data_IF_398325371976
#
_entry.id   IF_398325371976
#
_cell.length_a   1.000
_cell.length_b   1.000
_cell.length_c   1.000
_cell.angle_alpha   90.00
_cell.angle_beta   90.00
_cell.angle_gamma   90.00
#
_symmetry.space_group_name_H-M   'P 1'
#
loop_
_entity.id
_entity.type
_entity.pdbx_description
1 polymer ?
#
# COMPACT_ATOMS: atom_id res chain seq x y z
N UNK A 1 -5.75 37.79 -6.36
CA UNK A 1 -6.50 38.13 -7.38
C UNK A 1 -6.03 36.60 -8.55
N UNK A 2 -6.80 35.74 -8.70
CA UNK A 2 -7.12 35.05 -9.26
C UNK A 2 -5.84 35.11 -10.53
N UNK A 3 -6.16 36.17 -11.60
CA UNK A 3 -5.47 36.79 -12.79
C UNK A 3 -4.07 37.24 -12.83
N UNK A 4 -3.57 37.26 -11.00
CA UNK A 4 -1.91 37.48 -10.71
C UNK A 4 -1.48 35.90 -10.54
N UNK A 5 -2.44 34.73 -9.83
CA UNK A 5 -1.61 33.20 -9.80
C UNK A 5 -1.17 32.80 -11.57
N UNK A 6 -2.53 33.10 -12.46
CA UNK A 6 -1.91 32.73 -13.92
C UNK A 6 -0.80 33.51 -14.89
N UNK A 7 -0.95 34.82 -14.44
CA UNK A 7 0.26 35.59 -14.89
C UNK A 7 1.41 34.80 -14.21
N UNK A 8 1.37 34.64 -12.94
CA UNK A 8 2.97 34.19 -11.64
C UNK A 8 3.28 32.80 -12.69
N UNK A 9 2.26 31.57 -12.87
CA UNK A 9 2.36 30.37 -13.66
C UNK A 9 3.04 30.23 -14.65
N UNK A 10 2.63 31.16 -15.86
CA UNK A 10 2.78 31.69 -16.99
C UNK A 10 4.62 32.05 -16.94
N UNK A 11 4.93 33.06 -16.46
CA UNK A 11 6.16 33.39 -16.28
C UNK A 11 6.97 32.89 -15.38
N UNK A 12 6.51 31.90 -14.15
CA UNK A 12 7.54 30.73 -14.53
C UNK A 12 7.84 29.68 -15.32
N UNK A 13 6.65 29.42 -15.64
CA UNK A 13 6.65 28.44 -17.07
C UNK A 13 7.44 28.89 -18.26
N UNK A 14 7.61 29.88 -18.44
CA UNK A 14 8.54 30.77 -19.21
C UNK A 14 10.13 30.85 -19.00
N UNK A 15 10.35 30.60 -17.47
CA UNK A 15 11.82 31.15 -17.08
C UNK A 15 12.44 29.39 -16.46
N UNK A 16 11.47 28.46 -16.63
CA UNK A 16 11.91 27.14 -16.15
C UNK A 16 12.69 26.43 -17.13
N UNK A 17 14.17 26.18 -17.68
CA UNK A 17 14.76 25.56 -18.37
C UNK A 17 14.02 23.82 -17.52
N UNK A 18 13.55 23.17 -18.04
CA UNK A 18 13.68 21.61 -17.73
C UNK A 18 15.39 20.92 -17.68
N UNK A 19 15.81 20.33 -16.70
CA UNK A 19 16.30 19.28 -16.62
C UNK A 19 16.98 18.62 -17.79
N UNK A 20 18.37 18.40 -18.55
CA UNK A 20 17.90 17.99 -19.57
C UNK A 20 17.99 16.39 -19.44
N UNK A 21 17.83 15.55 -19.96
CA UNK A 21 18.28 13.91 -19.98
C UNK A 21 19.26 13.40 -19.40
N UNK A 22 20.09 14.47 -20.48
CA UNK A 22 21.55 14.34 -20.29
C UNK A 22 22.08 14.66 -18.97
N UNK A 23 21.76 15.61 -18.63
CA UNK A 23 22.00 16.35 -17.23
C UNK A 23 21.54 15.10 -15.88
N UNK A 24 20.26 14.51 -16.83
CA UNK A 24 19.63 13.63 -15.83
C UNK A 24 20.47 12.40 -15.58
N UNK A 25 21.20 11.72 -16.59
CA UNK A 25 21.55 10.33 -16.98
C UNK A 25 23.23 10.53 -16.04
N UNK A 26 23.92 12.09 -16.45
CA UNK A 26 24.84 11.90 -15.68
C UNK A 26 25.00 12.07 -14.22
N UNK A 27 24.33 12.95 -13.76
CA UNK A 27 23.85 13.45 -12.12
C UNK A 27 23.69 11.88 -11.15
N UNK A 28 22.93 10.84 -12.19
CA UNK A 28 22.58 9.19 -12.21
C UNK A 28 21.16 9.46 -11.48
N UNK A 29 20.14 10.46 -11.65
CA UNK A 29 18.87 10.77 -11.12
C UNK A 29 17.90 10.01 -12.25
N UNK A 30 17.94 9.49 -13.30
CA UNK A 30 17.89 8.70 -13.49
C UNK A 30 17.23 7.32 -12.80
N UNK A 31 15.73 6.95 -13.02
CA UNK A 31 15.54 5.30 -12.36
C UNK A 31 15.43 5.08 -13.83
N UNK A 32 15.35 3.41 -13.73
CA UNK A 32 15.79 2.36 -14.50
C UNK A 32 14.12 2.90 -14.96
N UNK A 33 14.42 2.34 -17.11
CA UNK A 33 13.38 2.88 -17.47
C UNK A 33 12.18 1.42 -17.28
N UNK A 34 10.84 1.84 -16.83
CA UNK A 34 10.15 0.19 -16.59
C UNK A 34 9.84 -0.06 -17.54
N UNK A 35 9.46 -1.25 -17.31
CA UNK A 35 9.00 -2.40 -18.15
C UNK A 35 7.77 -2.53 -18.70
N UNK A 36 7.03 -2.19 -20.25
CA UNK A 36 5.32 -2.61 -19.89
C UNK A 36 4.91 -3.28 -20.41
N UNK A 37 3.69 -4.00 -19.36
CA UNK A 37 3.17 -4.97 -19.56
C UNK A 37 2.89 -5.08 -21.26
N UNK A 38 2.72 -6.29 -21.85
CA UNK A 38 2.39 -6.41 -23.24
C UNK A 38 1.01 -6.09 -23.69
N UNK A 39 -0.07 -5.62 -22.49
CA UNK A 39 -1.02 -5.16 -23.52
C UNK A 39 -0.88 -4.18 -23.56
N UNK A 40 -0.16 -2.73 -22.92
CA UNK A 40 -0.12 -1.79 -22.14
C UNK A 40 -1.06 -1.09 -21.64
N UNK A 41 -1.26 -2.21 -20.77
CA UNK A 41 -2.74 -1.64 -19.69
C UNK A 41 -2.16 -0.71 -18.89
N UNK A 42 -1.25 -0.04 -18.27
CA UNK A 42 -0.45 1.03 -17.90
C UNK A 42 0.31 0.33 -16.66
N UNK A 43 -0.07 -1.02 -16.29
CA UNK A 43 0.88 -1.71 -15.57
C UNK A 43 2.23 -1.90 -16.30
N UNK A 44 3.30 -1.64 -15.35
CA UNK A 44 5.15 -1.40 -15.86
C UNK A 44 5.85 -2.48 -14.56
N UNK A 45 7.06 -3.21 -14.69
CA UNK A 45 7.69 -3.82 -13.87
C UNK A 45 9.67 -3.22 -14.37
N UNK A 46 9.95 -4.03 -13.03
CA UNK A 46 11.45 -2.95 -12.81
C UNK A 46 12.33 -3.66 -14.07
N UNK A 47 12.25 -5.10 -14.69
CA UNK A 47 12.93 -5.94 -15.28
C UNK A 47 11.90 -6.91 -16.19
N UNK A 48 12.81 -7.13 -17.08
CA UNK A 48 12.29 -8.03 -17.92
C UNK A 48 11.68 -9.56 -17.43
N UNK A 49 12.22 -9.79 -16.22
CA UNK A 49 12.22 -10.99 -15.13
C UNK A 49 11.01 -10.78 -14.54
N UNK A 50 10.60 -9.61 -13.73
CA UNK A 50 9.53 -9.18 -12.80
C UNK A 50 8.16 -9.45 -14.04
N UNK A 51 8.27 -8.60 -15.28
CA UNK A 51 7.30 -8.75 -15.96
C UNK A 51 6.85 -10.29 -16.27
N UNK A 52 7.62 -11.33 -16.75
CA UNK A 52 7.53 -12.45 -17.13
C UNK A 52 6.98 -13.00 -16.02
N UNK A 53 7.09 -12.94 -14.63
CA UNK A 53 6.57 -13.26 -13.59
C UNK A 53 5.57 -13.06 -13.26
N UNK A 54 5.29 -11.91 -13.22
CA UNK A 54 3.89 -10.64 -13.19
C UNK A 54 2.83 -11.48 -14.16
N UNK A 55 3.29 -11.42 -15.08
CA UNK A 55 2.41 -12.11 -16.11
C UNK A 55 2.06 -13.89 -16.54
N UNK A 56 3.44 -14.90 -16.11
CA UNK A 56 2.74 -16.36 -15.95
C UNK A 56 2.49 -16.27 -14.57
N UNK A 57 2.65 -15.72 -13.41
CA UNK A 57 2.55 -16.78 -12.17
C UNK A 57 1.86 -15.52 -10.92
N UNK A 58 1.99 -14.05 -11.41
CA UNK A 58 1.41 -13.23 -10.53
C UNK A 58 -0.38 -12.89 -11.14
N UNK A 59 -1.20 -12.23 -10.77
CA UNK A 59 -2.23 -12.31 -10.55
C UNK A 59 -2.72 -10.79 -11.61
N UNK A 60 -1.76 -10.76 -12.70
CA UNK A 60 -1.50 -9.46 -13.66
C UNK A 60 -2.33 -11.04 -14.94
N UNK A 61 -1.26 -12.14 -14.73
CA UNK A 61 -2.12 -12.59 -16.15
C UNK A 61 -3.36 -13.19 -16.39
N UNK A 62 -4.58 -13.16 -14.80
CA UNK A 62 -5.47 -13.64 -15.31
C UNK A 62 -6.29 -12.57 -15.29
N UNK A 63 -5.74 -11.19 -14.63
CA UNK A 63 -6.33 -9.67 -14.29
C UNK A 63 -6.32 -8.59 -15.71
N UNK A 64 -5.62 -9.51 -17.10
CA UNK A 64 -4.86 -8.13 -18.14
C UNK A 64 -4.48 -9.55 -19.12
N UNK A 65 -3.74 -10.39 -19.14
CA UNK A 65 -3.63 -10.69 -20.71
C UNK A 65 -4.52 -11.99 -20.97
N UNK A 66 -5.55 -13.13 -20.01
CA UNK A 66 -5.94 -13.86 -20.28
C UNK A 66 -7.48 -13.36 -19.60
N UNK A 67 -7.23 -12.26 -19.25
CA UNK A 67 -8.92 -11.72 -19.28
C UNK A 67 -9.73 -11.38 -20.40
N UNK A 68 -11.15 -11.99 -20.19
CA UNK A 68 -12.17 -12.00 -21.22
C UNK A 68 -12.82 -10.58 -21.36
N UNK A 69 -13.06 -9.89 -22.49
CA UNK A 69 -14.12 -8.91 -22.41
C UNK A 69 -14.89 -8.80 -21.63
N UNK A 70 -15.58 -10.15 -20.84
CA UNK A 70 -16.43 -10.31 -20.08
C UNK A 70 -15.91 -9.76 -18.34
N UNK A 71 -15.14 -10.61 -18.06
CA UNK A 71 -14.42 -10.60 -16.82
C UNK A 71 -13.70 -9.10 -16.57
N UNK A 72 -12.75 -8.29 -17.72
CA UNK A 72 -12.76 -6.91 -17.65
C UNK A 72 -13.81 -6.06 -17.44
N UNK A 73 -15.26 -6.29 -18.13
CA UNK A 73 -16.43 -5.46 -17.63
C UNK A 73 -16.57 -5.65 -15.99
N UNK A 74 -16.63 -6.93 -15.75
CA UNK A 74 -16.77 -7.25 -14.14
C UNK A 74 -15.84 -6.67 -13.21
N UNK A 75 -14.40 -6.50 -13.36
CA UNK A 75 -13.70 -6.61 -12.55
C UNK A 75 -13.50 -4.89 -12.57
N UNK A 76 -14.09 -4.00 -13.66
CA UNK A 76 -13.65 -2.56 -13.30
C UNK A 76 -15.39 -2.10 -12.66
N UNK A 77 -16.58 -3.00 -12.50
CA UNK A 77 -17.46 -2.95 -12.06
C UNK A 77 -16.92 -2.96 -10.06
N UNK A 78 -16.24 -3.70 -10.09
CA UNK A 78 -16.07 -4.52 -8.81
C UNK A 78 -15.03 -3.66 -8.46
N UNK A 79 -13.65 -2.86 -9.00
CA UNK A 79 -12.80 -2.43 -8.61
C UNK A 79 -13.54 -0.17 -8.10
N UNK A 80 -14.18 -0.18 -9.28
CA UNK A 80 -15.44 0.62 -8.97
C UNK A 80 -15.92 0.82 -7.61
N UNK A 81 -16.52 -0.21 -6.95
CA UNK A 81 -17.45 -0.46 -5.66
C UNK A 81 -15.97 -0.66 -4.57
N UNK A 82 -14.81 -1.42 -4.74
CA UNK A 82 -13.94 -1.03 -3.76
C UNK A 82 -13.52 0.30 -3.75
N UNK A 83 -13.10 0.92 -4.60
CA UNK A 83 -12.94 2.48 -4.49
C UNK A 83 -13.92 3.59 -3.51
N UNK A 84 -15.15 2.88 -3.90
CA UNK A 84 -16.30 3.70 -3.27
C UNK A 84 -16.25 3.49 -1.48
N UNK A 85 -16.30 2.08 -1.40
CA UNK A 85 -16.02 1.79 -0.12
C UNK A 85 -15.57 1.39 0.90
N UNK A 86 -14.09 0.52 0.07
CA UNK A 86 -13.00 -0.02 0.98
C UNK A 86 -12.48 -0.12 -0.11
N UNK A 87 -10.43 0.00 0.06
CA UNK A 87 -9.55 -0.44 -0.91
C UNK A 87 -9.47 -2.00 -0.87
N UNK A 88 -9.64 -2.21 0.61
CA UNK A 88 -8.84 -3.98 0.85
C UNK A 88 -9.88 -4.77 0.26
N UNK A 89 -10.96 -4.13 -0.29
CA UNK A 89 -11.65 -4.92 -1.27
C UNK A 89 -11.04 -5.17 -2.71
N UNK A 90 -10.26 -4.30 -3.05
CA UNK A 90 -9.55 -4.25 -4.17
C UNK A 90 -8.21 -5.87 -4.16
N UNK A 91 -7.72 -5.32 -2.53
CA UNK A 91 -6.89 -6.11 -2.44
C UNK A 91 -7.17 -7.91 -2.66
N UNK A 92 -8.57 -7.87 -2.07
CA UNK A 92 -8.88 -8.91 -2.09
C UNK A 92 -8.91 -9.77 -3.39
N UNK A 93 -9.62 -9.05 -3.88
CA UNK A 93 -9.60 -9.48 -5.31
C UNK A 93 -8.75 -9.75 -6.23
N UNK A 94 -7.11 -9.01 -5.93
CA UNK A 94 -5.87 -9.68 -6.00
C UNK A 94 -5.43 -10.79 -5.74
N UNK A 95 -5.65 -10.77 -4.31
CA UNK A 95 -5.38 -12.16 -3.67
C UNK A 95 -6.31 -13.33 -4.21
N UNK A 96 -7.77 -12.97 -4.65
CA UNK A 96 -8.31 -14.15 -5.04
C UNK A 96 -7.93 -14.41 -6.22
N UNK A 97 -7.44 -13.44 -6.96
CA UNK A 97 -6.65 -13.48 -8.68
C UNK A 97 -5.23 -14.54 -8.65
N UNK A 98 -4.26 -14.14 -7.36
CA UNK A 98 -3.52 -14.86 -7.13
C UNK A 98 -3.77 -16.41 -6.76
N UNK A 99 -4.64 -16.70 -5.96
CA UNK A 99 -5.34 -17.98 -5.28
C UNK A 99 -5.83 -18.71 -6.94
N UNK A 100 -6.13 -18.06 -6.91
CA UNK A 100 -6.32 -18.70 -8.76
C UNK A 100 -5.26 -19.04 -9.76
N UNK A 101 -4.56 -18.13 -9.82
CA UNK A 101 -3.41 -18.71 -10.61
C UNK A 101 -2.79 -19.66 -10.17
N UNK A 102 -2.58 -19.96 -8.89
CA UNK A 102 -1.99 -21.01 -8.56
C UNK A 102 -2.63 -22.05 -8.29
N UNK A 103 -3.84 -22.23 -8.29
CA UNK A 103 -4.51 -23.62 -8.54
C UNK A 103 -4.52 -24.01 -9.97
N UNK A 104 -5.11 -23.26 -10.80
CA UNK A 104 -5.23 -23.24 -12.31
C UNK A 104 -3.95 -23.49 -12.97
N UNK A 105 -2.88 -22.53 -12.91
CA UNK A 105 -1.37 -23.06 -13.85
C UNK A 105 -0.38 -23.21 -12.86
N UNK A 106 -0.54 -23.26 -11.54
CA UNK A 106 0.58 -23.39 -10.37
C UNK A 106 0.16 -25.15 -10.09
N UNK A 107 -0.70 -25.82 -10.25
CA UNK A 107 -1.19 -26.98 -10.04
C UNK A 107 -1.28 -27.23 -8.46
N UNK A 108 -1.23 -26.10 -7.65
CA UNK A 108 -1.94 -26.50 -5.93
C UNK A 108 -3.46 -26.34 -5.92
N UNK A 109 -3.49 -27.17 -4.58
CA UNK A 109 -5.01 -27.18 -4.51
C UNK A 109 -5.47 -25.91 -3.82
N UNK A 110 -6.74 -25.82 -3.79
CA UNK A 110 -7.66 -24.93 -3.10
C UNK A 110 -6.54 -24.28 -1.58
N UNK A 111 -6.60 -25.71 -1.17
CA UNK A 111 -6.01 -25.25 0.52
C UNK A 111 -4.70 -24.69 0.56
N UNK A 112 -3.66 -25.47 -0.06
CA UNK A 112 -2.78 -24.87 0.02
C UNK A 112 -2.38 -23.40 -0.81
N UNK A 113 -3.12 -22.80 -1.51
CA UNK A 113 -3.15 -22.04 -2.22
C UNK A 113 -3.24 -20.53 -1.29
N UNK A 114 -4.70 -20.86 -0.53
CA UNK A 114 -5.01 -20.06 0.51
C UNK A 114 -4.11 -20.04 1.85
N UNK A 115 -3.63 -21.15 2.26
CA UNK A 115 -2.70 -20.83 3.54
C UNK A 115 -1.53 -19.99 3.61
N UNK A 116 -1.11 -18.98 2.33
CA UNK A 116 -0.30 -17.59 3.09
C UNK A 116 -1.15 -16.73 3.69
N UNK A 117 -3.18 -16.68 3.41
CA UNK A 117 -3.60 -15.83 3.84
C UNK A 117 -4.13 -16.27 5.10
N UNK A 118 -4.41 -17.14 5.45
CA UNK A 118 -5.32 -18.40 6.84
C UNK A 118 -4.46 -17.80 8.39
N UNK A 119 -2.80 -17.52 7.76
CA UNK A 119 -2.01 -17.58 8.76
C UNK A 119 -1.85 -16.31 9.85
N UNK A 120 -2.94 -15.77 9.96
CA UNK A 120 -2.92 -14.37 10.55
C UNK A 120 -4.46 -14.23 11.77
N UNK A 121 -4.23 -13.27 12.42
CA UNK A 121 -4.97 -12.88 13.27
C UNK A 121 -6.45 -12.43 12.60
N UNK A 122 -7.65 -12.38 12.84
CA UNK A 122 -8.75 -12.51 12.12
C UNK A 122 -9.93 -12.24 12.92
N UNK A 123 -10.93 -11.66 12.45
CA UNK A 123 -11.88 -11.48 12.41
C UNK A 123 -12.98 -11.02 11.53
N UNK A 124 -14.58 -11.22 11.15
CA UNK A 124 -15.60 -10.96 10.27
C UNK A 124 -15.43 -9.35 10.20
N UNK A 125 -15.42 -8.84 8.57
CA UNK A 125 -14.71 -7.77 8.70
C UNK A 125 -16.24 -6.84 9.14
N UNK A 126 -17.20 -7.22 8.73
CA UNK A 126 -18.49 -6.39 9.52
C UNK A 126 -18.65 -6.31 10.92
N UNK A 127 -17.89 -6.79 11.28
CA UNK A 127 -18.03 -6.54 13.06
C UNK A 127 -16.94 -5.60 13.43
N UNK A 128 -15.96 -5.29 12.95
CA UNK A 128 -14.23 -4.72 12.91
C UNK A 128 -15.16 -3.51 13.39
N UNK A 129 -16.33 -2.48 13.01
CA UNK A 129 -16.50 -0.68 12.96
C UNK A 129 -17.85 -1.31 13.92
N UNK A 130 -18.30 -2.19 14.48
CA UNK A 130 -19.78 -2.24 14.82
C UNK A 130 -19.28 -1.59 16.43
N UNK A 131 -18.57 -1.50 17.25
CA UNK A 131 -18.42 -0.95 18.60
C UNK A 131 -17.70 0.43 18.46
N UNK A 132 -19.08 1.31 19.40
CA UNK A 132 -18.98 2.76 19.97
C UNK A 132 -17.79 3.70 19.22
N UNK A 133 -18.62 4.79 18.74
CA UNK A 133 -18.61 5.99 18.36
C UNK A 133 -18.70 6.49 16.91
N UNK A 134 -19.61 7.18 16.31
CA UNK A 134 -19.08 7.53 14.79
C UNK A 134 -18.29 7.93 14.53
N UNK A 135 -16.87 7.71 14.44
CA UNK A 135 -15.77 8.63 13.52
C UNK A 135 -16.97 9.85 12.41
N UNK A 136 -16.76 10.44 12.58
CA UNK A 136 -17.05 11.78 11.47
C UNK A 136 -15.48 11.72 10.49
N UNK A 137 -15.13 10.38 10.20
CA UNK A 137 -14.38 10.86 9.08
C UNK A 137 -14.37 11.76 8.01
N UNK A 138 -14.28 12.69 7.70
CA UNK A 138 -14.69 13.11 6.92
C UNK A 138 -14.38 12.17 5.38
N UNK A 139 -15.25 11.86 4.70
CA UNK A 139 -15.70 11.12 3.54
C UNK A 139 -16.20 9.62 4.03
N UNK A 140 -16.26 8.91 5.21
CA UNK A 140 -16.85 7.51 4.84
C UNK A 140 -17.99 7.50 4.27
N UNK A 141 -18.49 6.41 3.80
CA UNK A 141 -19.62 6.10 3.32
C UNK A 141 -20.54 5.78 4.36
N UNK A 142 -21.76 6.93 4.17
CA UNK A 142 -22.88 6.22 5.79
C UNK A 142 -23.21 4.56 5.34
N UNK A 143 -23.21 4.30 4.59
CA UNK A 143 -23.40 2.44 4.69
C UNK A 143 -22.30 1.81 5.78
N UNK A 144 -21.30 2.11 5.86
CA UNK A 144 -20.28 1.71 6.50
C UNK A 144 -20.48 1.88 8.32
N UNK A 145 -20.86 2.99 8.12
CA UNK A 145 -21.99 3.01 9.74
C UNK A 145 -22.31 2.38 10.59
N UNK A 146 -22.99 1.51 9.96
CA UNK A 146 -23.82 0.35 11.06
C UNK A 146 -23.72 -0.84 10.33
N UNK A 147 -23.99 -1.76 11.29
CA UNK A 147 -23.35 -3.29 11.33
C UNK A 147 -24.15 -3.68 9.60
N UNK A 148 -25.45 -3.31 9.88
CA UNK A 148 -26.15 -3.70 8.84
C UNK A 148 -25.56 -3.45 7.25
N UNK A 149 -25.73 -2.15 7.26
CA UNK A 149 -24.83 -1.59 5.86
C UNK A 149 -23.54 -2.15 5.65
N UNK A 150 -22.24 -2.71 6.96
CA UNK A 150 -21.29 -2.93 6.63
C UNK A 150 -21.74 -4.43 5.64
N UNK A 151 -22.28 -5.25 6.16
CA UNK A 151 -22.72 -6.43 5.83
C UNK A 151 -23.24 -6.52 4.09
N UNK A 152 -24.22 -5.74 4.40
CA UNK A 152 -24.94 -5.60 2.72
C UNK A 152 -23.62 -5.00 1.73
N UNK A 153 -22.78 -4.18 2.15
CA UNK A 153 -21.66 -3.52 1.46
C UNK A 153 -20.96 -4.52 0.95
N UNK A 154 -20.53 -5.69 2.19
CA UNK A 154 -19.78 -6.85 2.31
C UNK A 154 -20.60 -7.61 1.15
N UNK A 155 -21.58 -8.48 1.32
CA UNK A 155 -22.33 -9.11 0.36
C UNK A 155 -22.72 -8.72 -0.78
N UNK A 156 -23.18 -7.53 -1.23
CA UNK A 156 -22.38 -6.71 -2.15
C UNK A 156 -21.28 -7.18 -2.84
N UNK A 157 -20.35 -6.81 -2.48
CA UNK A 157 -18.78 -7.04 -2.75
C UNK A 157 -18.46 -8.35 -3.15
N UNK A 158 -18.74 -8.90 -2.49
CA UNK A 158 -18.42 -10.46 -2.79
C UNK A 158 -19.54 -10.92 -3.69
N UNK A 159 -20.27 -10.71 -4.17
CA UNK A 159 -21.28 -10.66 -5.51
C UNK A 159 -20.74 -10.50 -6.96
N UNK A 160 -19.83 -8.99 -6.45
CA UNK A 160 -19.37 -8.91 -7.52
C UNK A 160 -18.10 -9.44 -7.90
N UNK A 161 -17.05 -9.85 -7.03
CA UNK A 161 -16.39 -11.01 -6.52
C UNK A 161 -16.56 -12.03 -7.77
N UNK A 162 -17.57 -12.73 -6.90
CA UNK A 162 -18.23 -14.21 -7.81
C UNK A 162 -17.96 -13.71 -9.23
N UNK A 163 -19.04 -12.59 -9.37
CA UNK A 163 -19.17 -12.06 -11.29
C UNK A 163 -17.86 -12.19 -11.71
N UNK A 164 -16.97 -11.86 -11.16
CA UNK A 164 -15.66 -11.69 -11.68
C UNK A 164 -14.98 -13.20 -12.11
N UNK A 165 -14.87 -13.74 -11.17
CA UNK A 165 -13.98 -15.05 -10.91
C UNK A 165 -14.68 -16.28 -11.30
N UNK A 166 -15.83 -16.87 -10.27
CA UNK A 166 -16.69 -17.92 -10.68
C UNK A 166 -17.60 -17.91 -11.99
N UNK A 167 -17.01 -17.91 -13.23
CA UNK A 167 -17.48 -17.73 -14.41
C UNK A 167 -16.26 -18.46 -15.45
N UNK A 168 -17.38 -19.39 -16.07
CA UNK A 168 -16.84 -20.35 -17.02
C UNK A 168 -15.42 -20.15 -17.58
N UNK A 169 -15.35 -19.59 -18.37
CA UNK A 169 -14.47 -18.57 -18.93
C UNK A 169 -12.84 -18.36 -18.24
N UNK A 170 -13.31 -18.16 -16.98
CA UNK A 170 -12.21 -17.93 -15.96
C UNK A 170 -11.56 -19.39 -15.09
N UNK A 171 -12.54 -20.23 -14.67
CA UNK A 171 -12.29 -21.33 -14.22
C UNK A 171 -12.09 -22.43 -14.78
N UNK A 172 -12.30 -22.32 -16.66
CA UNK A 172 -12.13 -22.71 -18.09
C UNK A 172 -13.25 -24.27 -17.76
N UNK A 173 -13.68 -25.01 -19.08
CA UNK A 173 -14.30 -26.10 -19.32
C UNK A 173 -14.00 -26.88 -18.59
N UNK A 174 -12.65 -27.26 -18.50
CA UNK A 174 -12.05 -29.25 -17.82
C UNK A 174 -12.34 -28.42 -16.33
N UNK A 175 -12.05 -27.23 -15.44
CA UNK A 175 -12.96 -27.11 -14.05
C UNK A 175 -14.40 -27.60 -14.39
N UNK A 176 -15.04 -27.16 -15.31
CA UNK A 176 -16.66 -27.76 -15.46
C UNK A 176 -16.91 -29.21 -16.42
N UNK A 177 -16.14 -29.91 -16.48
CA UNK A 177 -15.79 -31.01 -16.83
C UNK A 177 -15.43 -32.22 -16.31
N UNK A 178 -16.01 -33.41 -16.27
CA UNK A 178 -15.69 -33.96 -14.93
C UNK A 178 -14.86 -35.48 -15.83
N UNK A 179 -13.88 -35.82 -14.98
CA UNK A 179 -13.30 -37.41 -15.43
C UNK A 179 -14.17 -38.16 -16.24
N UNK A 180 -15.12 -38.86 -15.28
CA UNK A 180 -16.16 -39.63 -15.76
C UNK A 180 -17.30 -39.24 -15.78
N UNK A 181 -17.84 -38.57 -16.94
CA UNK A 181 -19.35 -38.66 -17.12
C UNK A 181 -20.19 -38.26 -16.45
N UNK A 182 -20.59 -37.44 -15.45
CA UNK A 182 -21.24 -36.84 -14.78
C UNK A 182 -22.61 -36.23 -15.01
N UNK A 183 -23.80 -36.17 -14.88
CA UNK A 183 -24.52 -35.66 -15.15
C UNK A 183 -24.52 -34.18 -14.49
N UNK A 184 -25.08 -33.00 -15.10
CA UNK A 184 -24.76 -31.54 -14.92
C UNK A 184 -25.08 -31.06 -14.08
N UNK A 185 -26.35 -31.62 -12.80
CA UNK A 185 -26.58 -31.10 -11.51
C UNK A 185 -25.47 -31.56 -10.51
N UNK A 186 -24.89 -33.27 -11.04
CA UNK A 186 -24.15 -33.60 -9.85
C UNK A 186 -22.35 -32.56 -9.71
N UNK A 187 -22.32 -33.02 -11.42
CA UNK A 187 -20.91 -31.69 -11.96
C UNK A 187 -20.78 -30.29 -11.11
N UNK A 188 -22.40 -30.18 -11.28
CA UNK A 188 -22.28 -28.52 -10.52
C UNK A 188 -22.10 -28.23 -8.65
N UNK A 189 -22.56 -29.66 -8.29
CA UNK A 189 -22.17 -29.69 -6.61
C UNK A 189 -21.14 -30.06 -6.16
N UNK A 190 -20.23 -30.53 -7.57
CA UNK A 190 -18.95 -31.24 -6.75
C UNK A 190 -17.76 -29.65 -7.50
N UNK A 191 -18.42 -29.05 -8.38
CA UNK A 191 -17.72 -27.90 -8.29
C UNK A 191 -17.89 -26.85 -7.09
N UNK A 192 -18.98 -26.67 -7.14
CA UNK A 192 -18.90 -25.72 -5.95
C UNK A 192 -19.16 -26.45 -4.70
N UNK A 193 -18.48 -28.10 -4.61
CA UNK A 193 -17.60 -28.17 -3.21
C UNK A 193 -16.16 -28.01 -3.21
N UNK A 194 -15.79 -28.33 -4.44
CA UNK A 194 -14.14 -27.88 -4.83
C UNK A 194 -13.97 -26.29 -4.42
N UNK A 195 -14.61 -25.61 -4.99
CA UNK A 195 -14.87 -23.92 -4.53
C UNK A 195 -15.43 -23.09 -3.48
N UNK A 196 -15.96 -24.11 -2.84
CA UNK A 196 -17.03 -23.85 -1.98
C UNK A 196 -16.13 -22.88 -0.85
N UNK A 197 -15.37 -23.06 0.09
CA UNK A 197 -14.56 -22.81 1.22
C UNK A 197 -14.26 -21.60 0.38
N UNK A 198 -13.34 -21.34 -0.81
CA UNK A 198 -12.64 -19.95 -1.24
C UNK A 198 -13.58 -19.03 -1.64
N UNK A 199 -14.87 -19.34 -1.92
CA UNK A 199 -16.44 -18.66 -2.39
C UNK A 199 -17.12 -18.87 -1.61
N UNK A 200 -17.25 -18.51 -0.02
CA UNK A 200 -18.07 -18.42 0.74
C UNK A 200 -17.86 -16.91 1.77
N UNK A 201 -18.66 -16.54 1.56
CA UNK A 201 -19.38 -15.22 2.11
C UNK A 201 -18.17 -14.78 3.41
N UNK A 202 -18.45 -16.14 4.62
CA UNK A 202 -17.42 -16.54 5.43
C UNK A 202 -16.02 -15.91 4.94
N UNK A 203 -15.04 -17.13 3.86
CA UNK A 203 -13.48 -16.93 4.41
C UNK A 203 -13.67 -15.59 3.14
N UNK A 204 -14.31 -14.37 2.35
CA UNK A 204 -13.76 -13.61 2.04
C UNK A 204 -14.39 -12.81 3.21
N UNK A 205 -15.02 -11.83 4.21
CA UNK A 205 -15.31 -11.71 5.02
C UNK A 205 -13.69 -12.11 6.35
N UNK A 206 -13.61 -13.15 6.36
CA UNK A 206 -12.29 -13.54 7.12
C UNK A 206 -10.96 -12.56 6.82
N UNK A 207 -11.05 -12.89 5.47
CA UNK A 207 -9.59 -12.47 4.18
C UNK A 207 -9.97 -10.83 4.15
N UNK A 208 -10.72 -10.03 4.61
CA UNK A 208 -11.29 -9.14 4.63
C UNK A 208 -10.70 -8.33 6.14
N UNK A 209 -11.21 -8.99 6.96
CA UNK A 209 -11.13 -8.99 8.30
C UNK A 209 -9.43 -8.76 8.66
N UNK A 210 -8.73 -9.95 8.06
CA UNK A 210 -7.28 -10.41 8.68
C UNK A 210 -6.80 -8.68 7.61
N UNK A 211 -6.67 -8.24 6.04
CA UNK A 211 -6.66 -7.06 6.10
C UNK A 211 -6.49 -5.66 6.53
N UNK A 212 -7.63 -5.61 7.32
CA UNK A 212 -8.05 -4.58 8.04
C UNK A 212 -7.71 -4.74 8.87
N UNK A 213 -7.04 -5.68 9.86
CA UNK A 213 -5.91 -5.80 11.52
C UNK A 213 -4.45 -5.90 11.04
N UNK A 214 -4.05 -6.57 9.91
CA UNK A 214 -2.59 -6.57 9.89
C UNK A 214 -1.86 -6.44 8.76
N UNK A 215 -2.40 -5.36 7.75
CA UNK A 215 -1.69 -4.70 7.26
C UNK A 215 -1.17 -3.91 7.68
N UNK A 216 0.59 -3.75 6.91
CA UNK A 216 1.33 -2.68 7.58
C UNK A 216 1.63 -2.18 6.52
N UNK A 217 1.37 -0.70 6.39
CA UNK A 217 1.83 0.84 5.49
C UNK A 217 3.77 0.36 5.71
N UNK A 218 4.34 -0.20 4.95
CA UNK A 218 5.67 -0.05 4.34
C UNK A 218 6.21 1.00 3.33
N UNK A 219 6.94 2.05 4.41
CA UNK A 219 7.90 3.22 3.29
C UNK A 219 9.02 2.57 3.18
N UNK A 220 9.85 2.93 1.89
CA UNK A 220 10.53 2.74 1.22
C UNK A 220 11.11 4.22 1.05
N UNK A 221 12.31 4.73 1.73
CA UNK A 221 13.34 6.02 1.12
C UNK A 221 13.07 5.80 -0.56
N UNK A 222 12.89 7.29 -1.16
CA UNK A 222 13.47 6.78 -2.42
C UNK A 222 14.63 7.12 -2.83
N UNK A 223 14.73 5.96 -3.67
CA UNK A 223 16.43 6.16 -4.13
C UNK A 223 17.03 6.91 -4.60
N UNK A 224 16.33 7.93 -4.83
CA UNK A 224 16.45 9.58 -5.71
C UNK A 224 17.26 10.31 -4.88
N UNK A 225 16.43 9.91 -3.33
CA UNK A 225 17.65 11.30 -2.60
C UNK A 225 18.50 11.08 -2.05
N UNK A 226 19.32 9.80 -2.19
CA UNK A 226 20.87 9.83 -2.16
C UNK A 226 21.49 10.15 -3.02
N UNK A 227 21.05 10.12 -4.19
CA UNK A 227 21.56 10.47 -5.84
C UNK A 227 21.10 12.21 -5.54
N UNK A 228 20.22 12.75 -5.00
CA UNK A 228 20.32 14.34 -5.27
C UNK A 228 21.26 14.37 -3.98
N UNK A 229 21.48 13.97 -2.85
CA UNK A 229 22.35 14.76 -2.06
C UNK A 229 23.76 14.60 -2.10
N UNK A 230 23.66 13.41 -3.46
CA UNK A 230 25.64 12.86 -3.63
C UNK A 230 25.49 13.88 -5.23
N UNK A 231 24.80 14.65 -5.81
CA UNK A 231 24.76 15.63 -6.94
C UNK A 231 24.60 16.76 -6.81
N UNK A 232 26.54 17.31 -6.35
CA UNK A 232 26.73 18.85 -5.61
C UNK A 232 26.08 19.71 -7.13
N UNK A 233 26.41 19.23 -8.07
CA UNK A 233 25.84 20.33 -9.22
C UNK A 233 24.56 20.94 -8.80
N UNK A 234 23.74 20.23 -8.33
CA UNK A 234 22.57 21.06 -7.57
C UNK A 234 22.26 21.46 -7.02
N UNK A 235 23.55 22.46 -5.88
CA UNK A 235 23.73 23.31 -4.68
C UNK A 235 23.07 24.91 -5.82
N UNK A 236 23.18 25.12 -6.79
CA UNK A 236 22.62 26.31 -7.01
C UNK A 236 20.89 26.51 -7.44
N UNK A 237 20.54 25.18 -6.92
CA UNK A 237 19.22 25.11 -7.14
C UNK A 237 18.32 24.61 -5.50
N UNK A 238 19.43 24.68 -4.60
CA UNK A 238 18.92 25.02 -3.39
C UNK A 238 17.30 25.22 -3.23
N UNK A 239 17.02 26.20 -3.98
CA UNK A 239 15.88 27.44 -3.52
C UNK A 239 14.86 26.54 -4.50
N UNK A 240 14.96 26.35 -5.34
CA UNK A 240 13.87 25.12 -5.84
C UNK A 240 13.60 24.14 -4.84
N UNK A 241 14.77 23.55 -4.53
CA UNK A 241 14.36 22.40 -3.54
C UNK A 241 14.22 22.44 -2.19
N UNK A 242 13.98 23.99 -2.15
CA UNK A 242 13.16 23.99 -0.59
C UNK A 242 12.13 24.62 -0.87
N UNK A 243 11.32 24.75 -2.26
CA UNK A 243 10.15 24.67 -2.98
C UNK A 243 9.32 23.13 -2.63
N UNK A 244 10.49 22.27 -3.56
CA UNK A 244 10.14 20.84 -3.36
C UNK A 244 9.40 20.32 -2.49
N UNK A 245 9.88 20.53 -1.12
CA UNK A 245 10.07 20.24 -0.37
C UNK A 245 9.08 20.77 1.01
N UNK A 246 8.68 21.98 0.38
CA UNK A 246 6.87 22.39 0.90
C UNK A 246 6.30 21.87 0.26
N UNK A 247 6.30 21.41 -0.56
CA UNK A 247 5.36 20.90 -1.24
C UNK A 247 4.99 19.56 -1.36
N UNK A 248 5.85 18.62 -1.45
CA UNK A 248 5.81 17.09 -1.00
C UNK A 248 5.31 17.54 0.45
N UNK A 249 6.00 18.12 1.67
CA UNK A 249 5.08 18.12 2.72
C UNK A 249 3.43 18.89 2.97
N UNK A 250 2.82 19.05 1.72
CA UNK A 250 1.45 19.94 1.64
C UNK A 250 1.14 20.70 2.67
N UNK A 251 2.45 21.38 2.73
CA UNK A 251 2.35 22.77 3.70
C UNK A 251 1.17 24.02 2.90
N UNK A 252 0.55 24.53 3.31
CA UNK A 252 -0.32 24.99 2.76
C UNK A 252 -0.49 26.25 2.34
N UNK A 253 1.35 26.94 2.95
CA UNK A 253 1.61 28.28 2.88
C UNK A 253 2.90 28.40 1.91
N UNK A 254 3.03 28.29 0.46
CA UNK A 254 3.55 28.89 -0.99
C UNK A 254 3.15 30.22 -0.36
N UNK A 255 4.18 31.02 0.22
CA UNK A 255 4.19 32.56 0.28
C UNK A 255 4.99 33.20 -0.88
N UNK A 256 4.64 33.96 -1.21
CA UNK A 256 5.09 34.63 -2.40
C UNK A 256 6.61 35.35 -2.38
N UNK A 257 7.11 35.48 -0.96
CA UNK A 257 8.37 35.88 -0.50
C UNK A 257 9.39 34.80 -0.51
N UNK A 258 8.76 33.33 -0.03
CA UNK A 258 9.59 32.32 -0.19
C UNK A 258 10.23 31.71 -1.66
N UNK A 259 9.63 32.12 -2.39
CA UNK A 259 10.16 31.83 -4.12
C UNK A 259 11.04 33.26 -4.36
N UNK A 260 10.70 34.52 -3.66
CA UNK A 260 12.19 35.52 -3.93
C UNK A 260 13.18 35.26 -4.07
N UNK A 261 13.22 35.03 -2.05
CA UNK A 261 14.34 34.73 -1.75
C UNK A 261 15.10 33.67 -2.30
N UNK A 262 14.46 32.53 -2.69
CA UNK A 262 15.11 31.65 -3.48
C UNK A 262 15.85 32.08 -5.06
N UNK A 263 15.48 32.75 -5.20
CA UNK A 263 16.09 33.26 -7.05
C UNK A 263 17.18 34.64 -6.64
N UNK A 264 17.11 34.93 -5.90
CA UNK A 264 18.30 35.64 -5.25
C UNK A 264 19.64 35.37 -4.84
N UNK A 265 19.48 33.90 -4.45
CA UNK A 265 20.47 33.67 -3.53
C UNK A 265 21.86 32.98 -4.03
N UNK A 266 21.78 33.05 -5.59
CA UNK A 266 22.52 32.18 -6.48
C UNK A 266 23.95 32.94 -6.62
N UNK A 267 24.46 33.89 -6.26
CA UNK A 267 25.99 34.39 -5.78
C UNK A 267 26.24 34.92 -4.52
N UNK A 268 26.94 33.71 -3.88
CA UNK A 268 28.06 33.80 -3.21
C UNK A 268 28.51 33.21 -2.26
N UNK A 269 29.23 32.83 -2.35
CA UNK A 269 30.31 31.84 -1.31
C UNK A 269 30.40 30.29 -0.85
N UNK A 270 31.59 29.96 -1.63
CA UNK A 270 31.94 28.64 -1.33
C UNK A 270 32.40 28.51 0.48
N UNK A 271 32.72 27.17 0.92
CA UNK A 271 33.41 26.93 2.21
C UNK A 271 32.44 27.08 3.56
N UNK A 272 32.08 26.50 4.51
CA UNK A 272 31.95 26.01 5.41
C UNK A 272 31.09 24.50 6.21
N UNK A 273 31.63 23.80 7.23
CA UNK A 273 30.80 22.54 7.42
C UNK A 273 29.50 23.00 7.91
N UNK A 274 28.71 24.43 7.60
CA UNK A 274 27.45 24.30 8.05
C UNK A 274 26.84 24.69 6.23
N UNK A 275 27.12 24.52 5.44
CA UNK A 275 26.76 24.83 4.26
C UNK A 275 26.23 23.16 3.54
N UNK A 276 27.23 22.40 4.16
CA UNK A 276 26.76 20.43 3.67
C UNK A 276 26.02 20.54 4.83
N UNK A 277 25.58 20.87 5.74
CA UNK A 277 24.84 19.98 7.05
C UNK A 277 23.45 20.31 6.28
N UNK A 278 23.46 22.17 6.11
CA UNK A 278 22.54 22.59 5.59
C UNK A 278 21.74 21.98 4.55
N UNK A 279 22.65 21.51 3.54
CA UNK A 279 22.20 20.57 2.24
C UNK A 279 22.22 19.42 2.28
N UNK A 280 22.45 18.36 3.82
CA UNK A 280 21.75 17.45 3.65
C UNK A 280 20.81 17.49 4.26
N UNK A 281 20.64 18.06 5.15
CA UNK A 281 18.83 18.48 5.85
C UNK A 281 18.26 18.65 4.95
N UNK A 282 18.84 19.77 4.00
CA UNK A 282 17.32 20.16 2.65
C UNK A 282 17.04 18.57 1.93
N UNK A 283 18.12 18.20 1.43
CA UNK A 283 18.05 16.91 0.36
C UNK A 283 17.19 15.44 1.12
N UNK A 284 17.82 15.44 2.14
CA UNK A 284 17.00 14.80 3.20
C UNK A 284 15.47 14.49 3.14
N UNK A 285 14.98 13.29 2.68
CA UNK A 285 13.46 13.36 2.30
C UNK A 285 12.95 13.91 1.37
N UNK A 286 13.66 15.17 0.67
CA UNK A 286 13.03 15.86 -0.59
C UNK A 286 12.04 15.05 -1.32
N UNK A 287 12.29 14.12 -1.78
CA UNK A 287 11.33 13.13 -2.39
C UNK A 287 10.46 12.15 -1.51
N UNK A 288 8.75 12.07 -1.54
CA UNK A 288 8.54 11.11 -1.16
C UNK A 288 8.70 9.49 -0.66
N UNK A 289 8.47 9.17 0.56
CA UNK A 289 8.89 7.83 0.32
C UNK A 289 7.57 6.95 -0.76
N UNK A 290 8.43 5.84 -1.12
CA UNK A 290 7.25 4.83 -1.79
C UNK A 290 6.62 4.12 -1.01
N UNK A 291 5.21 4.21 -1.11
CA UNK A 291 4.25 3.39 0.20
C UNK A 291 4.30 2.15 -0.11
N UNK A 292 4.29 1.34 0.76
CA UNK A 292 3.47 -0.14 0.03
C UNK A 292 2.78 -0.51 1.06
N UNK A 293 2.08 -2.03 1.11
CA UNK A 293 1.29 -2.84 2.18
C UNK A 293 1.76 -4.25 1.97
N UNK A 294 2.20 -4.72 3.40
CA UNK A 294 2.76 -5.92 3.25
C UNK A 294 1.65 -7.07 4.23
N UNK A 295 2.23 -7.89 4.73
CA UNK A 295 1.45 -8.98 5.43
C UNK A 295 2.46 -9.71 5.79
N UNK A 296 2.86 -9.13 7.44
CA UNK A 296 4.54 -9.92 7.96
C UNK A 296 3.59 -11.18 10.02
N UNK A 297 4.08 -12.07 9.26
CA UNK A 297 3.67 -12.76 10.45
C UNK A 297 3.75 -12.38 11.59
N UNK A 298 5.18 -12.89 11.68
CA UNK A 298 5.69 -12.93 12.86
C UNK A 298 5.30 -11.34 13.41
N UNK A 299 5.81 -10.10 12.72
CA UNK A 299 5.78 -8.86 13.08
C UNK A 299 4.10 -8.84 13.52
N UNK A 300 2.79 -9.32 13.24
CA UNK A 300 1.62 -9.31 12.97
C UNK A 300 0.77 -9.95 14.38
N UNK A 301 2.25 -10.65 15.03
CA UNK A 301 1.87 -11.48 16.38
C UNK A 301 2.39 -10.47 17.46
N UNK A 302 2.93 -9.57 17.15
CA UNK A 302 3.99 -8.95 18.35
C UNK A 302 2.69 -7.80 19.20
N UNK A 303 2.93 -7.54 20.42
CA UNK A 303 2.03 -6.61 21.09
C UNK A 303 2.51 -5.58 20.91
N UNK A 304 1.68 -4.73 21.24
CA UNK A 304 1.96 -3.21 21.55
C UNK A 304 3.00 -2.41 23.39
N UNK A 305 3.35 -1.58 23.30
CA UNK A 305 4.26 -0.72 24.04
C UNK A 305 4.79 0.10 23.46
N UNK A 306 4.34 1.66 24.59
CA UNK A 306 4.69 2.76 24.22
C UNK A 306 6.01 2.75 24.91
N UNK A 307 6.59 1.70 25.68
CA UNK A 307 8.33 1.33 26.23
C UNK A 307 8.47 0.42 25.42
N UNK A 308 8.74 -0.06 24.10
CA UNK A 308 8.93 -1.54 23.09
C UNK A 308 10.64 -1.91 24.07
N UNK A 309 10.50 -3.09 23.15
CA UNK A 309 12.01 -3.85 23.46
C UNK A 309 12.44 -4.19 22.27
N UNK A 310 11.51 -4.09 21.51
CA UNK A 310 12.48 -4.04 20.06
C UNK A 310 11.03 -3.41 19.02
N UNK A 311 12.17 -2.77 17.86
CA UNK A 311 11.80 -2.10 16.90
C UNK A 311 11.75 -2.73 15.41
N UNK A 312 10.77 -2.39 14.34
CA UNK A 312 10.52 -2.91 13.03
C UNK A 312 11.01 -2.65 12.11
N UNK A 313 11.96 -2.80 11.05
CA UNK A 313 12.12 -2.39 9.79
C UNK A 313 12.15 -3.01 8.89
N UNK A 314 11.91 -2.23 7.66
CA UNK A 314 11.61 -2.67 6.21
C UNK A 314 12.98 -2.91 5.06
N UNK A 315 13.74 -3.34 5.31
CA UNK A 315 14.80 -2.75 4.87
C UNK A 315 14.86 -3.23 2.88
N UNK A 316 15.60 -1.82 2.39
CA UNK A 316 15.24 -1.93 1.06
C UNK A 316 15.93 -3.08 0.67
N UNK A 317 14.96 -3.56 -0.53
CA UNK A 317 15.24 -5.01 -1.49
C UNK A 317 15.22 -6.24 -1.00
N UNK A 318 14.96 -6.22 0.39
CA UNK A 318 14.92 -7.72 1.91
C UNK A 318 13.73 -8.49 1.27
N UNK A 319 12.67 -7.84 0.77
CA UNK A 319 11.35 -8.67 0.77
C UNK A 319 11.07 -8.86 2.39
N UNK A 320 11.66 -8.34 3.49
CA UNK A 320 11.72 -9.41 4.86
C UNK A 320 11.51 -7.79 6.01
N UNK A 321 10.65 -8.60 6.71
CA UNK A 321 10.87 -7.54 8.01
C UNK A 321 12.37 -7.90 8.52
N UNK A 322 12.89 -7.30 9.07
CA UNK A 322 13.75 -6.98 10.48
C UNK A 322 13.47 -6.73 11.95
N UNK A 323 13.50 -7.49 12.62
CA UNK A 323 13.16 -7.09 14.26
C UNK A 323 14.79 -7.16 15.13
N UNK A 324 14.42 -6.26 15.64
CA UNK A 324 15.72 -5.53 16.50
C UNK A 324 15.63 -5.45 18.10
N UNK A 325 16.34 -5.94 18.44
CA UNK A 325 15.92 -5.91 20.46
C UNK A 325 16.48 -4.40 20.31
N UNK A 326 15.96 -3.82 20.53
CA UNK A 326 16.43 -2.39 21.26
C UNK A 326 17.22 -2.16 23.12
N UNK A 327 16.92 -3.61 23.82
CA UNK A 327 17.50 -3.77 24.97
C UNK A 327 17.74 -5.25 24.71
N UNK A 328 18.39 -5.75 26.00
CA UNK A 328 18.45 -6.87 25.99
C UNK A 328 16.88 -7.86 26.77
N UNK A 329 16.87 -8.54 26.22
CA UNK A 329 15.19 -9.50 26.32
C UNK A 329 15.84 -10.73 26.91
N UNK A 330 14.89 -10.96 28.35
CA UNK A 330 14.68 -11.89 28.83
C UNK A 330 14.14 -13.14 27.77
N UNK A 331 15.02 -14.48 28.58
CA UNK A 331 14.27 -15.30 28.45
C UNK A 331 12.19 -15.62 28.55
N UNK A 332 11.35 -15.59 28.02
CA UNK A 332 10.08 -15.67 28.36
C UNK A 332 9.52 -14.01 28.03
N UNK A 333 10.34 -13.40 28.16
CA UNK A 333 9.88 -11.95 28.02
C UNK A 333 9.39 -11.46 27.13
N UNK A 334 8.19 -10.78 26.76
CA UNK A 334 6.74 -10.55 25.86
C UNK A 334 7.82 -9.83 25.06
N UNK A 335 8.22 -9.94 23.32
CA UNK A 335 8.81 -9.02 22.66
C UNK A 335 7.34 -7.73 22.08
N UNK A 336 7.69 -6.75 22.70
CA UNK A 336 6.62 -5.53 22.11
C UNK A 336 7.06 -4.50 21.88
N UNK A 337 6.36 -4.16 20.08
CA UNK A 337 6.75 -3.40 19.41
C UNK A 337 6.18 -2.08 19.15
N UNK A 338 6.38 -0.62 19.28
CA UNK A 338 5.27 0.08 19.34
C UNK A 338 4.72 0.34 17.90
N UNK A 339 3.40 0.78 18.23
CA UNK A 339 2.49 1.01 16.62
C UNK A 339 2.12 2.04 16.60
N UNK A 340 2.73 3.18 17.04
CA UNK A 340 2.62 4.53 16.88
C UNK A 340 3.66 5.29 17.18
N UNK A 341 3.70 6.49 17.13
CA UNK A 341 4.78 7.27 17.57
C UNK A 341 4.93 7.17 18.65
N UNK A 342 5.86 7.53 19.24
CA UNK A 342 6.30 6.98 20.69
C UNK A 342 6.46 8.28 21.27
N UNK A 343 7.26 9.27 20.59
CA UNK A 343 7.63 10.87 21.12
C UNK A 343 6.33 11.93 21.22
N UNK A 344 4.94 11.14 21.37
CA UNK A 344 3.78 11.97 21.49
C UNK A 344 3.35 11.75 22.61
N UNK A 345 2.45 12.67 23.30
CA UNK A 345 2.13 12.93 24.55
C UNK A 345 1.00 11.76 24.84
N UNK A 346 1.00 11.36 26.18
CA UNK A 346 0.12 10.26 27.08
C UNK A 346 -1.15 10.03 26.19
N UNK A 347 -1.76 11.71 26.25
CA UNK A 347 -3.32 11.72 26.16
C UNK A 347 -3.30 11.22 23.98
N UNK A 348 -2.57 11.55 23.74
CA UNK A 348 -2.61 11.62 22.34
C UNK A 348 -2.16 9.93 21.85
N UNK A 349 -1.46 9.45 22.55
CA UNK A 349 -0.64 7.73 22.24
C UNK A 349 -2.16 7.37 22.90
N UNK A 350 -2.96 7.03 23.82
CA UNK A 350 -3.89 6.41 24.32
C UNK A 350 -5.32 6.39 23.20
N UNK A 351 -5.08 7.71 22.72
CA UNK A 351 -5.95 8.44 21.66
C UNK A 351 -6.31 7.50 20.23
N UNK A 352 -4.79 7.54 19.87
CA UNK A 352 -4.42 6.97 18.68
C UNK A 352 -4.66 5.08 18.79
N UNK A 353 -4.51 4.70 20.04
CA UNK A 353 -4.35 3.26 20.69
C UNK A 353 -5.94 2.83 20.78
N UNK A 354 -6.36 4.11 21.13
CA UNK A 354 -8.19 3.41 21.47
C UNK A 354 -8.95 3.31 20.14
N UNK A 355 -8.21 4.11 19.53
CA UNK A 355 -9.12 4.62 17.92
C UNK A 355 -8.81 3.75 16.84
N UNK A 356 -7.28 3.30 16.61
CA UNK A 356 -6.78 2.54 15.52
C UNK A 356 -7.04 1.25 15.88
N UNK A 357 -6.33 0.93 17.55
CA UNK A 357 -6.37 -0.76 17.88
C UNK A 357 -8.00 -1.31 18.66
N UNK A 358 -8.30 -0.15 19.13
CA UNK A 358 -9.50 -0.60 19.55
C UNK A 358 -8.65 -0.97 21.25
N UNK A 359 -7.85 -0.51 21.47
CA UNK A 359 -7.52 -1.16 23.09
C UNK A 359 -7.09 0.32 23.96
N UNK A 360 -6.57 0.43 25.13
CA UNK A 360 -5.89 1.14 26.39
C UNK A 360 -4.56 0.10 26.51
N UNK A 361 -3.82 1.03 26.26
CA UNK A 361 -2.31 1.06 26.57
C UNK A 361 -1.87 1.09 27.88
N UNK A 362 -1.48 0.11 28.92
CA UNK A 362 -1.13 -0.47 30.02
C UNK A 362 0.02 -0.84 30.15
N UNK A 363 1.07 -0.32 29.32
CA UNK A 363 2.24 -0.24 29.56
C UNK A 363 2.96 0.40 30.64
N UNK A 364 3.96 0.43 30.80
CA UNK A 364 4.97 0.80 32.21
C UNK A 364 4.99 2.48 32.05
N UNK A 365 5.47 2.80 30.79
CA UNK A 365 5.60 4.19 30.65
C UNK A 365 4.23 5.17 30.92
N UNK A 366 2.98 4.17 30.26
CA UNK A 366 1.63 4.52 30.55
C UNK A 366 1.38 4.87 31.80
N UNK A 367 1.72 3.78 32.54
CA UNK A 367 1.39 4.13 34.39
C UNK A 367 1.88 5.26 34.80
N UNK A 368 3.14 5.62 34.54
CA UNK A 368 4.25 6.56 34.79
C UNK A 368 3.78 8.00 34.87
N UNK A 369 3.82 8.20 33.18
CA UNK A 369 2.76 9.65 32.60
C UNK A 369 1.48 9.32 33.05
#
# INVERSE_FOLDING_TARGET
DPSDLVKRSRRIRENLELLTDDFLQREGLCLARPIPCDRKCGVVYCSEEHKKLGQTEGPHRLLCLEATKRMQRAWRVFASHSRKFSENFLLAGRAYAQILVHVLYGQKSVEEATTPFCGFFCRRWEELGAGEAPREEAGEPRELRSLSGRRQTLEESFSLLCRVFLAPDVLGESAWTPANGACGEERRQLLQEKWRKLFSLDFYSELLGTFELVNVDIEFDSPLNARVASALSLRPCKALLRLVKKVVACEDVIDAESLEAGARGALDRDSNSEDMEEWKTLVEDLLPPFLGVGLFRAVSMTNHSCWPNAEVDYPFLTNAAQVTALRDIAEKEEILLSYIDESLPLAERQRLLKSHYKFTCGCQRCQVE
#
